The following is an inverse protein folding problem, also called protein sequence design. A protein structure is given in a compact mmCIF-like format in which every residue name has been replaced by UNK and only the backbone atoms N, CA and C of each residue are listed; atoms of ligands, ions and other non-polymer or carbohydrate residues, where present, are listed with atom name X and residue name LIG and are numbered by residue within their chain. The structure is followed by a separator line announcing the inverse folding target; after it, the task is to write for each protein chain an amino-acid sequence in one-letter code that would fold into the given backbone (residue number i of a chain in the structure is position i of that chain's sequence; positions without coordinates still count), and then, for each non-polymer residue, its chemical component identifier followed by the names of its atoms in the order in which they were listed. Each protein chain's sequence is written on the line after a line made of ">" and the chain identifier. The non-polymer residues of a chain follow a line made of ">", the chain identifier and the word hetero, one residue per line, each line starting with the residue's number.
data_IF_702760130182
#
_entry.id   IF_702760130182
#
_cell.length_a   1.000
_cell.length_b   1.000
_cell.length_c   1.000
_cell.angle_alpha   90.00
_cell.angle_beta   90.00
_cell.angle_gamma   90.00
#
_symmetry.space_group_name_H-M   'P 1'
#
loop_
_entity.id
_entity.type
_entity.pdbx_description
1 polymer ?
#
# COMPACT_ATOMS: atom_id res chain seq x y z
N UNK A 1 -27.19 7.66 8.78
CA UNK A 1 -26.34 7.15 8.47
C UNK A 1 -26.47 5.61 8.47
N UNK A 2 -25.94 4.88 7.78
CA UNK A 2 -26.57 3.27 7.85
C UNK A 2 -25.07 3.00 8.31
N UNK A 3 -25.29 1.46 9.39
CA UNK A 3 -24.30 1.31 10.66
C UNK A 3 -23.07 0.45 9.41
N UNK A 4 -23.80 -0.44 8.23
CA UNK A 4 -23.11 -0.94 7.20
C UNK A 4 -22.25 -0.27 6.44
N UNK A 5 -22.47 0.86 6.28
CA UNK A 5 -21.88 2.29 5.51
C UNK A 5 -20.90 2.10 6.11
N UNK A 6 -20.60 2.86 7.66
CA UNK A 6 -19.58 3.16 8.50
C UNK A 6 -18.57 2.03 8.16
N UNK A 7 -18.67 1.22 8.33
CA UNK A 7 -17.89 -0.42 8.56
C UNK A 7 -17.29 -0.39 7.13
N UNK A 8 -17.96 -0.25 6.10
CA UNK A 8 -17.52 -0.71 4.55
C UNK A 8 -16.26 0.63 4.33
N UNK A 9 -16.26 1.85 5.05
CA UNK A 9 -15.54 2.90 4.48
C UNK A 9 -14.33 3.03 5.65
N UNK A 10 -14.70 2.65 6.72
CA UNK A 10 -13.42 1.98 8.13
C UNK A 10 -12.72 0.91 7.27
N UNK A 11 -13.12 0.06 6.74
CA UNK A 11 -12.38 -1.30 5.93
C UNK A 11 -11.35 -0.81 5.00
N UNK A 12 -11.95 0.35 4.01
CA UNK A 12 -11.20 0.53 2.95
C UNK A 12 -9.98 1.95 3.40
N UNK A 13 -10.48 2.66 4.58
CA UNK A 13 -9.13 3.68 4.84
C UNK A 13 -8.27 2.38 5.74
N UNK A 14 -8.53 1.41 6.46
CA UNK A 14 -7.67 0.22 6.73
C UNK A 14 -6.68 -0.61 5.66
N UNK A 15 -7.45 -0.18 4.88
CA UNK A 15 -7.07 -1.19 3.83
C UNK A 15 -5.88 -0.28 2.88
N UNK A 16 -6.39 0.96 2.33
CA UNK A 16 -5.36 2.20 2.22
C UNK A 16 -4.25 2.36 2.80
N UNK A 17 -4.35 2.18 4.55
CA UNK A 17 -3.33 2.71 5.27
C UNK A 17 -2.21 1.35 5.36
N UNK A 18 -2.59 0.21 5.27
CA UNK A 18 -1.87 -0.82 5.69
C UNK A 18 -1.15 -1.24 4.18
N UNK A 19 -1.85 -1.07 2.89
CA UNK A 19 -0.77 -1.01 1.45
C UNK A 19 -0.05 0.78 1.65
N UNK A 20 -0.11 1.61 2.07
CA UNK A 20 0.73 2.83 2.22
C UNK A 20 1.59 2.20 3.17
N UNK A 21 2.00 1.87 4.71
CA UNK A 21 2.82 1.12 5.20
C UNK A 21 3.20 -0.05 4.61
N UNK A 22 2.90 -0.57 4.08
CA UNK A 22 3.32 -2.34 2.86
C UNK A 22 4.75 -1.20 1.80
N UNK A 23 3.92 -0.36 0.71
CA UNK A 23 5.13 0.26 0.02
C UNK A 23 5.82 1.05 1.02
N UNK A 24 6.28 1.45 2.05
CA UNK A 24 7.19 2.44 2.42
C UNK A 24 7.69 1.40 3.39
N UNK A 25 7.38 0.29 3.65
CA UNK A 25 8.60 -0.79 3.84
C UNK A 25 9.42 -1.28 2.95
N UNK A 26 8.62 -1.56 2.08
CA UNK A 26 9.55 -1.78 0.65
C UNK A 26 10.66 -0.90 0.13
N UNK A 27 10.24 0.60 -0.03
CA UNK A 27 10.91 1.49 -0.44
C UNK A 27 11.85 1.31 0.58
N UNK A 28 11.93 1.07 2.28
CA UNK A 28 12.98 0.95 2.72
C UNK A 28 13.87 -0.11 2.61
N UNK A 29 13.82 -1.29 2.25
CA UNK A 29 13.85 -2.98 1.90
C UNK A 29 14.67 -2.31 0.99
N UNK A 30 13.81 -1.82 0.10
CA UNK A 30 15.05 -1.80 -1.66
C UNK A 30 16.19 -0.64 -1.19
N UNK A 31 15.92 0.52 -0.24
CA UNK A 31 16.74 1.12 -0.42
C UNK A 31 18.18 0.86 0.75
N UNK A 32 18.02 -0.16 1.63
CA UNK A 32 18.73 -0.69 2.09
C UNK A 32 19.39 -1.78 1.29
N UNK A 33 19.05 -2.55 1.10
CA UNK A 33 19.73 -3.28 0.23
C UNK A 33 20.60 -3.14 -1.01
N UNK A 34 19.94 -2.23 -1.83
CA UNK A 34 20.70 -1.71 -2.74
C UNK A 34 21.88 -0.49 -2.91
N UNK A 35 21.80 0.04 -1.34
CA UNK A 35 22.77 1.33 -1.11
C UNK A 35 23.49 0.99 0.00
N UNK A 36 23.20 -0.34 0.80
CA UNK A 36 23.83 -0.46 2.59
C UNK A 36 24.12 -1.69 2.19
N UNK A 37 23.50 -2.86 1.77
CA UNK A 37 24.07 -4.46 1.94
C UNK A 37 24.91 -4.56 1.13
N UNK A 38 25.52 -5.27 1.39
CA UNK A 38 27.15 -5.92 0.65
C UNK A 38 27.11 -7.36 0.25
N UNK A 39 25.57 -7.62 0.57
CA UNK A 39 25.55 -9.27 0.43
C UNK A 39 25.50 -9.53 -1.14
N UNK A 40 25.82 -10.49 -1.64
CA UNK A 40 25.63 -10.99 -2.77
C UNK A 40 24.42 -11.16 -3.54
N UNK A 41 23.38 -11.14 -2.67
CA UNK A 41 21.88 -11.09 -3.00
C UNK A 41 20.95 -10.29 -2.81
N UNK A 42 21.79 -8.92 -2.66
CA UNK A 42 21.42 -7.89 -2.78
C UNK A 42 20.65 -7.23 -3.28
N UNK A 43 20.58 -7.64 -4.81
CA UNK A 43 19.57 -7.71 -6.08
C UNK A 43 18.36 -8.26 -5.77
N UNK A 44 18.59 -9.14 -5.18
CA UNK A 44 17.48 -10.06 -4.97
C UNK A 44 16.31 -9.45 -3.88
N UNK A 45 16.87 -9.14 -2.81
CA UNK A 45 16.25 -8.70 -1.65
C UNK A 45 15.69 -7.11 -2.33
N UNK A 46 16.40 -6.41 -3.05
CA UNK A 46 16.03 -5.22 -3.15
C UNK A 46 14.73 -5.08 -4.16
N UNK A 47 14.84 -5.77 -5.02
CA UNK A 47 14.05 -6.84 -6.64
C UNK A 47 12.66 -7.15 -5.54
N UNK A 48 12.58 -8.01 -4.49
CA UNK A 48 11.75 -7.92 -3.71
C UNK A 48 11.31 -6.81 -2.76
N UNK A 49 11.70 -6.42 -2.49
CA UNK A 49 11.44 -5.03 -2.33
C UNK A 49 10.31 -4.00 -3.19
N UNK A 50 10.64 -4.20 -4.35
CA UNK A 50 10.37 -3.39 -5.29
C UNK A 50 8.72 -3.86 -5.62
N UNK A 51 9.35 -5.10 -5.62
CA UNK A 51 7.03 -5.79 -5.84
C UNK A 51 6.96 -5.57 -4.41
N UNK A 52 7.09 -5.44 -3.68
CA UNK A 52 6.29 -5.03 -2.51
C UNK A 52 6.23 -3.75 -2.55
N UNK A 53 6.34 -2.72 -2.92
CA UNK A 53 5.94 -1.55 -3.16
C UNK A 53 5.10 -1.60 -4.03
N UNK A 54 5.03 -2.51 -5.45
CA UNK A 54 4.27 -2.28 -6.57
C UNK A 54 2.74 -3.15 -6.09
N UNK A 55 2.96 -4.39 -4.68
CA UNK A 55 1.47 -4.76 -4.32
C UNK A 55 1.04 -3.73 -3.32
N UNK A 56 1.89 -2.78 -2.37
CA UNK A 56 1.36 -1.79 -1.87
C UNK A 56 0.25 -0.75 -2.52
N UNK A 57 0.91 -0.48 -3.47
CA UNK A 57 0.53 0.41 -4.94
C UNK A 57 -0.55 -0.09 -5.33
N UNK A 58 -0.87 -1.50 -5.87
CA UNK A 58 -2.14 -1.68 -6.36
C UNK A 58 -3.31 -1.93 -5.34
N UNK A 59 -3.04 -2.01 -4.38
CA UNK A 59 -4.20 -2.41 -3.25
C UNK A 59 -4.50 -0.86 -2.42
N UNK A 60 -3.72 0.13 -2.77
CA UNK A 60 -4.27 1.59 -2.29
C UNK A 60 -5.08 1.98 -3.31
N UNK A 61 -4.46 1.47 -4.90
CA UNK A 61 -5.39 1.96 -6.29
C UNK A 61 -6.57 1.25 -6.07
N UNK A 62 -6.93 0.00 -5.81
CA UNK A 62 -8.05 -0.92 -5.73
C UNK A 62 -8.71 -0.32 -4.86
N UNK A 63 -8.44 -0.08 -3.37
CA UNK A 63 -9.28 0.40 -2.18
C UNK A 63 -9.56 2.18 -2.91
N UNK A 64 -8.97 2.84 -3.15
CA UNK A 64 -8.86 4.30 -3.64
C UNK A 64 -10.18 4.66 -3.91
N UNK A 65 -10.92 4.02 -5.35
CA UNK A 65 -11.91 4.42 -5.67
C UNK A 65 -13.42 4.04 -5.14
N UNK A 66 -13.14 2.76 -4.28
CA UNK A 66 -14.23 2.69 -3.11
C UNK A 66 -14.50 3.99 -1.94
N UNK A 67 -13.55 4.99 -1.92
CA UNK A 67 -13.52 5.64 -0.87
C UNK A 67 -13.93 6.98 -1.79
N UNK A 68 -13.40 6.94 -3.48
CA UNK A 68 -13.52 8.36 -4.41
C UNK A 68 -15.32 7.97 -4.18
N UNK A 69 -15.71 6.97 -4.95
CA UNK A 69 -17.31 6.77 -5.03
C UNK A 69 -18.15 7.13 -4.12
N UNK A 70 -17.99 7.40 -3.24
CA UNK A 70 -18.90 7.82 -2.06
C UNK A 70 -18.55 9.11 -1.54
N UNK A 71 -17.23 9.91 -1.68
CA UNK A 71 -17.57 11.35 -1.75
C UNK A 71 -18.69 12.40 -3.15
N UNK A 72 -18.35 11.59 -4.18
CA UNK A 72 -19.25 12.16 -5.33
C UNK A 72 -20.71 12.17 -4.72
N UNK A 73 -21.20 11.03 -3.75
CA UNK A 73 -22.79 10.89 -3.69
C UNK A 73 -22.85 11.67 -2.47
N UNK A 74 -22.02 12.48 -1.74
CA UNK A 74 -22.06 13.46 -0.90
C UNK A 74 -22.43 14.86 -1.67
N UNK A 75 -22.18 14.84 -2.42
CA UNK A 75 -21.98 16.18 -3.54
C UNK A 75 -23.62 15.97 -4.71
#
# INVERSE_FOLDING_TARGET
>A
MNIKRVFVVMSAYIICATGATLAMFGIFLSAWSFFVSSDDNKFYWGGGGILIIYIGYLIYRFAFPHIRRKWDDYY
#
